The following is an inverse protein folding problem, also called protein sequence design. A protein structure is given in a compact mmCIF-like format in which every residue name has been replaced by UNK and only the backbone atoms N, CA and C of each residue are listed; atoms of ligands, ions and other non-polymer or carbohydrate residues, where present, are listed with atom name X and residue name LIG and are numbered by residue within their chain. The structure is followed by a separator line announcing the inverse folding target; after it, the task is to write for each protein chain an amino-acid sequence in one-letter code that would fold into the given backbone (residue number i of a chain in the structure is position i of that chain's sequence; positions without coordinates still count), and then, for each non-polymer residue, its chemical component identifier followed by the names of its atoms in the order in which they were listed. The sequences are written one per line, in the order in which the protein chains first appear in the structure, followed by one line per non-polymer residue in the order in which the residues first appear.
data_IF_217649712625
#
_entry.id   IF_217649712625
#
_cell.length_a   1.000
_cell.length_b   1.000
_cell.length_c   1.000
_cell.angle_alpha   90.00
_cell.angle_beta   90.00
_cell.angle_gamma   90.00
#
_symmetry.space_group_name_H-M   'P 1'
#
loop_
_entity.id
_entity.type
_entity.pdbx_description
1 polymer ?
#
# COMPACT_ATOMS: atom_id res chain seq x y z
N UNK A 1 -13.74 -20.86 -56.84
CA UNK A 1 -12.91 -19.98 -55.57
C UNK A 1 -11.57 -20.63 -55.28
N UNK A 2 -10.59 -19.63 -55.24
CA UNK A 2 -9.26 -20.82 -55.41
C UNK A 2 -9.04 -21.35 -54.05
N UNK A 3 -8.42 -22.27 -53.94
CA UNK A 3 -8.27 -23.05 -52.36
C UNK A 3 -7.16 -22.13 -51.29
N UNK A 4 -6.31 -21.88 -52.16
CA UNK A 4 -5.20 -20.70 -52.01
C UNK A 4 -6.12 -19.25 -50.98
N UNK A 5 -7.26 -18.62 -51.61
CA UNK A 5 -8.08 -17.83 -51.68
C UNK A 5 -9.17 -18.16 -50.17
N UNK A 6 -9.37 -19.22 -50.50
CA UNK A 6 -10.63 -19.58 -49.30
C UNK A 6 -9.53 -20.34 -48.13
N UNK A 7 -8.03 -20.97 -47.74
CA UNK A 7 -7.09 -20.93 -46.52
C UNK A 7 -6.70 -19.74 -46.30
N UNK A 8 -6.01 -18.45 -47.09
CA UNK A 8 -6.03 -17.40 -46.63
C UNK A 8 -7.26 -16.79 -45.60
N UNK A 9 -8.44 -16.58 -46.55
CA UNK A 9 -9.67 -15.85 -45.94
C UNK A 9 -9.65 -16.89 -44.49
N UNK A 10 -9.56 -18.08 -43.74
CA UNK A 10 -9.64 -19.00 -42.87
C UNK A 10 -8.35 -18.70 -42.28
N UNK A 11 -7.03 -18.42 -42.33
CA UNK A 11 -6.07 -17.97 -41.51
C UNK A 11 -6.59 -16.84 -41.00
N UNK A 12 -6.65 -15.79 -41.94
CA UNK A 12 -7.08 -13.85 -41.43
C UNK A 12 -8.17 -14.15 -40.64
N UNK A 13 -9.39 -15.07 -40.11
CA UNK A 13 -10.60 -15.02 -39.64
C UNK A 13 -9.56 -15.59 -37.87
N UNK A 14 -8.71 -16.37 -38.49
CA UNK A 14 -8.19 -16.55 -36.61
C UNK A 14 -7.14 -15.64 -36.46
N UNK A 15 -6.15 -14.85 -37.27
CA UNK A 15 -5.01 -14.08 -36.86
C UNK A 15 -5.47 -12.55 -36.27
N UNK A 16 -6.54 -12.16 -37.28
CA UNK A 16 -7.00 -10.95 -36.73
C UNK A 16 -7.56 -10.79 -35.28
N UNK A 17 -8.84 -11.49 -34.90
CA UNK A 17 -9.72 -11.67 -33.31
C UNK A 17 -8.23 -12.57 -32.49
N UNK A 18 -6.90 -12.88 -32.98
CA UNK A 18 -6.24 -13.10 -31.92
C UNK A 18 -5.09 -12.05 -31.84
N UNK A 19 -4.96 -11.32 -32.70
CA UNK A 19 -4.09 -9.88 -32.79
C UNK A 19 -4.67 -9.24 -31.59
N UNK A 20 -6.49 -9.05 -31.96
CA UNK A 20 -7.53 -7.54 -31.20
C UNK A 20 -7.12 -8.09 -30.08
N UNK A 21 -7.67 -9.54 -29.40
CA UNK A 21 -7.40 -10.14 -27.81
C UNK A 21 -5.97 -9.91 -27.45
N UNK A 22 -5.29 -10.37 -28.08
CA UNK A 22 -3.61 -10.03 -27.64
C UNK A 22 -3.51 -8.59 -27.04
N UNK A 23 -3.94 -7.48 -28.05
CA UNK A 23 -3.59 -6.20 -28.21
C UNK A 23 -4.58 -5.40 -26.60
N UNK A 24 -5.64 -6.10 -26.79
CA UNK A 24 -6.44 -5.81 -25.68
C UNK A 24 -5.95 -6.07 -24.43
N UNK A 25 -5.71 -7.35 -24.27
CA UNK A 25 -5.25 -8.05 -23.11
C UNK A 25 -4.41 -7.19 -22.68
N UNK A 26 -3.05 -7.05 -23.27
CA UNK A 26 -1.71 -6.17 -22.94
C UNK A 26 -1.77 -5.07 -22.62
N UNK A 27 -3.44 -4.08 -23.59
CA UNK A 27 -3.62 -2.67 -22.96
C UNK A 27 -4.54 -2.91 -21.88
N UNK A 28 -4.67 -3.74 -21.36
CA UNK A 28 -5.95 -3.94 -19.78
C UNK A 28 -4.71 -4.28 -18.95
N UNK A 29 -3.72 -5.29 -19.20
CA UNK A 29 -3.16 -5.40 -18.13
C UNK A 29 -2.16 -4.45 -17.65
N UNK A 30 -1.50 -3.71 -19.02
CA UNK A 30 -0.31 -2.66 -18.77
C UNK A 30 -0.97 -1.53 -17.84
N UNK A 31 -2.14 -1.27 -18.34
CA UNK A 31 -3.00 0.16 -17.74
C UNK A 31 -4.59 0.46 -17.37
N UNK A 32 -5.29 -0.58 -18.02
CA UNK A 32 -6.66 -0.24 -17.48
C UNK A 32 -6.97 -0.58 -16.07
N UNK A 33 -6.01 -1.94 -15.95
CA UNK A 33 -6.55 -2.40 -14.34
C UNK A 33 -5.67 -1.46 -13.34
N UNK A 34 -4.68 -0.65 -13.77
CA UNK A 34 -4.10 0.22 -12.59
C UNK A 34 -4.72 1.71 -12.67
N UNK A 35 -5.49 2.13 -13.50
CA UNK A 35 -6.25 3.27 -13.67
C UNK A 35 -6.31 3.31 -12.53
N UNK A 36 -6.78 4.94 -11.89
CA UNK A 36 -7.66 5.40 -10.84
C UNK A 36 -8.84 4.80 -10.78
N UNK A 37 -9.84 4.99 -9.97
CA UNK A 37 -11.48 5.32 -9.99
C UNK A 37 -11.89 6.39 -10.00
N UNK A 38 -12.31 7.05 -10.65
CA UNK A 38 -13.24 8.00 -10.41
C UNK A 38 -14.13 8.14 -9.51
N UNK A 39 -14.74 8.94 -7.87
CA UNK A 39 -15.60 8.23 -7.28
C UNK A 39 -16.70 9.18 -7.79
N UNK A 40 -17.62 8.38 -8.19
CA UNK A 40 -19.23 9.06 -8.81
C UNK A 40 -20.42 9.05 -7.78
N UNK A 41 -20.17 7.88 -6.91
CA UNK A 41 -20.92 7.78 -6.00
C UNK A 41 -20.47 7.86 -4.66
N UNK A 42 -20.96 8.75 -4.00
CA UNK A 42 -20.67 9.03 -1.66
C UNK A 42 -19.84 9.66 -1.96
N UNK A 43 -19.83 11.03 -2.67
CA UNK A 43 -18.22 11.86 -2.93
C UNK A 43 -18.53 12.57 -2.09
N UNK A 44 -19.66 12.90 -1.33
CA UNK A 44 -19.75 14.21 -0.43
C UNK A 44 -19.35 13.16 1.52
N UNK A 45 -19.61 12.44 1.10
CA UNK A 45 -20.10 11.64 2.18
C UNK A 45 -18.25 10.62 2.47
N UNK A 46 -17.18 10.74 1.42
CA UNK A 46 -16.02 10.00 1.19
C UNK A 46 -15.46 11.46 2.02
N UNK A 47 -15.62 12.23 1.03
CA UNK A 47 -15.12 13.38 1.54
C UNK A 47 -15.28 14.17 3.11
N UNK A 48 -16.48 14.31 3.81
CA UNK A 48 -16.77 14.39 4.82
C UNK A 48 -15.79 13.46 5.80
N UNK A 49 -15.78 12.14 5.54
CA UNK A 49 -15.09 11.26 6.56
C UNK A 49 -14.05 11.44 6.26
N UNK A 50 -12.82 11.74 5.34
CA UNK A 50 -11.79 12.47 4.80
C UNK A 50 -11.13 13.45 5.76
N UNK A 51 -12.69 14.68 5.61
CA UNK A 51 -12.33 16.09 7.13
C UNK A 51 -12.55 15.87 8.00
N UNK A 52 -13.35 15.00 8.42
CA UNK A 52 -13.17 14.55 10.14
C UNK A 52 -11.72 13.76 10.84
N UNK A 53 -11.29 13.12 9.88
CA UNK A 53 -10.04 12.04 10.13
C UNK A 53 -8.93 12.86 10.62
N UNK A 54 -8.41 12.68 11.88
CA UNK A 54 -7.15 12.85 11.63
C UNK A 54 -5.74 12.67 10.61
N UNK A 55 -5.21 12.89 10.64
CA UNK A 55 -3.75 12.89 9.74
C UNK A 55 -2.82 13.89 10.17
N UNK A 56 -1.46 13.35 9.16
CA UNK A 56 -0.32 13.75 9.80
C UNK A 56 0.21 14.08 8.08
N UNK A 57 1.04 15.43 8.22
CA UNK A 57 1.05 15.68 6.91
C UNK A 57 2.24 17.01 7.29
N UNK A 58 3.08 17.13 6.07
CA UNK A 58 4.06 17.95 6.18
C UNK A 58 3.62 19.55 6.06
N UNK A 59 2.41 19.97 5.69
CA UNK A 59 2.00 20.88 5.98
C UNK A 59 1.97 22.14 4.80
N UNK A 60 2.12 21.45 3.60
CA UNK A 60 2.40 21.91 1.84
C UNK A 60 1.11 23.02 2.22
N UNK A 61 1.29 24.32 0.84
CA UNK A 61 0.19 24.71 0.67
C UNK A 61 -0.45 24.39 -0.27
N UNK A 62 0.06 23.25 -1.69
CA UNK A 62 -0.15 22.54 -2.74
C UNK A 62 -1.78 21.81 -2.59
N UNK A 63 -2.44 21.11 -3.49
CA UNK A 63 -3.69 20.16 -3.46
C UNK A 63 -2.84 18.95 -2.58
N UNK A 64 -3.96 18.71 -2.23
CA UNK A 64 -3.64 17.55 -0.68
C UNK A 64 -4.13 15.82 -1.52
N UNK A 65 -3.23 15.34 -1.27
CA UNK A 65 -3.55 13.94 -1.01
C UNK A 65 -4.09 12.93 0.01
N UNK A 66 -4.56 11.81 0.33
CA UNK A 66 -5.06 11.49 1.23
C UNK A 66 -4.25 10.10 1.21
N UNK A 67 -3.38 9.57 2.08
CA UNK A 67 -2.23 8.38 1.73
C UNK A 67 -2.83 7.35 2.88
N UNK A 68 -3.68 6.63 3.14
CA UNK A 68 -3.93 5.93 3.98
C UNK A 68 -2.79 4.50 4.40
N UNK A 69 -2.65 3.88 5.09
CA UNK A 69 -1.30 3.09 5.76
C UNK A 69 -1.31 2.36 7.04
N UNK A 70 -0.66 1.38 7.01
CA UNK A 70 -0.32 0.71 8.01
C UNK A 70 1.41 0.52 8.46
N UNK A 71 2.20 -0.28 9.41
CA UNK A 71 3.35 -0.11 9.77
C UNK A 71 3.81 -1.24 8.76
N UNK A 72 3.28 -2.58 8.42
CA UNK A 72 3.73 -3.58 7.95
C UNK A 72 3.55 -3.66 6.52
N UNK A 73 2.96 -2.57 6.04
CA UNK A 73 2.41 -2.47 4.50
C UNK A 73 4.14 -2.33 3.65
N UNK A 74 4.25 -3.24 2.99
CA UNK A 74 5.74 -2.97 1.99
C UNK A 74 5.32 -2.07 0.85
N UNK A 75 4.15 -2.14 -0.04
CA UNK A 75 3.77 -2.06 -0.94
C UNK A 75 3.59 -0.37 -0.45
N UNK A 76 3.12 0.08 0.90
CA UNK A 76 3.13 1.26 1.61
C UNK A 76 4.27 2.13 1.32
N UNK A 77 5.25 1.42 2.12
CA UNK A 77 6.76 2.30 2.13
C UNK A 77 6.94 2.12 0.85
N UNK A 78 6.84 0.99 0.07
CA UNK A 78 7.67 1.54 -1.45
C UNK A 78 7.15 3.16 -2.50
N UNK A 79 5.97 3.07 -1.83
CA UNK A 79 5.12 4.34 -2.66
C UNK A 79 5.69 5.59 -1.75
N UNK A 80 5.77 5.47 -0.75
CA UNK A 80 5.91 6.44 0.21
C UNK A 80 7.55 7.18 -0.24
N UNK A 81 8.81 6.06 -0.54
CA UNK A 81 10.38 6.28 -0.69
C UNK A 81 9.83 6.90 -2.44
N UNK A 82 9.01 6.41 -2.89
CA UNK A 82 9.20 6.78 -4.38
C UNK A 82 8.44 8.10 -5.00
N UNK A 83 7.67 8.17 -4.24
CA UNK A 83 6.45 9.47 -4.58
C UNK A 83 6.55 10.44 -3.62
N UNK A 84 6.62 10.64 -2.60
CA UNK A 84 6.01 11.69 -1.41
C UNK A 84 7.88 12.34 -1.78
N UNK A 85 9.05 12.15 -1.94
CA UNK A 85 9.84 13.19 -2.20
C UNK A 85 9.34 14.02 -3.69
N UNK A 86 8.71 13.57 -4.38
CA UNK A 86 8.61 14.07 -5.51
C UNK A 86 6.88 15.16 -5.75
N UNK A 87 6.20 14.50 -4.58
CA UNK A 87 5.18 15.44 -3.98
C UNK A 87 5.82 16.87 -3.23
N UNK A 88 6.51 16.51 -2.62
CA UNK A 88 6.92 17.29 -1.39
C UNK A 88 7.63 18.55 -2.36
N UNK A 89 8.31 18.04 -3.37
CA UNK A 89 8.86 19.34 -4.12
C UNK A 89 7.73 19.82 -4.87
N UNK A 90 7.27 19.26 -5.19
CA UNK A 90 5.71 19.80 -6.07
C UNK A 90 4.95 20.70 -4.96
N UNK A 91 5.20 20.84 -3.58
CA UNK A 91 4.75 21.82 -2.78
C UNK A 91 3.19 21.01 -2.09
N UNK A 92 2.81 19.52 -2.91
CA UNK A 92 1.56 18.84 -2.35
C UNK A 92 1.32 18.59 -1.03
N UNK A 93 0.44 18.79 -0.31
CA UNK A 93 0.40 18.49 0.89
C UNK A 93 -0.27 16.49 1.62
N UNK A 94 0.42 15.83 1.83
CA UNK A 94 0.85 14.68 1.69
C UNK A 94 -0.13 14.76 3.23
N UNK A 95 -1.35 13.89 3.20
CA UNK A 95 -1.80 13.71 4.34
C UNK A 95 -1.98 12.47 4.92
N UNK A 96 -1.09 11.61 5.60
CA UNK A 96 -1.41 10.61 6.21
C UNK A 96 -1.77 9.77 6.76
N UNK A 97 -3.18 8.69 6.32
CA UNK A 97 -3.74 8.55 7.47
C UNK A 97 -3.06 7.04 7.99
N UNK A 98 -2.44 6.93 8.85
CA UNK A 98 -2.19 5.77 9.27
C UNK A 98 -2.86 4.97 10.66
N UNK A 99 -3.37 3.97 10.39
CA UNK A 99 -4.05 2.88 11.25
C UNK A 99 -3.51 1.77 11.92
N UNK A 100 -4.21 1.30 12.88
CA UNK A 100 -3.39 -0.01 13.26
C UNK A 100 -4.39 -0.95 12.97
N UNK A 101 -4.28 -1.98 12.25
CA UNK A 101 -4.28 -2.69 11.45
C UNK A 101 -5.27 -3.99 12.71
N UNK A 102 -6.64 -3.92 12.62
CA UNK A 102 -7.66 -5.08 13.50
C UNK A 102 -6.83 -6.68 13.67
N UNK A 103 -6.79 -7.48 14.69
CA UNK A 103 -6.70 -8.75 15.00
C UNK A 103 -7.32 -9.49 14.14
N UNK A 104 -6.91 -10.55 13.17
CA UNK A 104 -7.74 -11.47 12.52
C UNK A 104 -7.34 -12.75 12.29
N UNK A 105 -8.80 -13.76 12.77
CA UNK A 105 -8.24 -15.12 12.77
C UNK A 105 -7.52 -15.28 14.14
N UNK A 106 -7.25 -14.93 15.41
CA UNK A 106 -6.67 -14.84 16.03
C UNK A 106 -5.03 -14.52 15.96
N UNK A 107 -4.36 -13.78 14.56
CA UNK A 107 -3.32 -13.26 14.82
C UNK A 107 -3.66 -12.01 14.82
N UNK A 108 -2.66 -11.65 16.10
CA UNK A 108 -2.27 -9.94 16.18
C UNK A 108 -1.51 -9.03 15.07
N UNK A 109 -2.29 -8.60 14.25
CA UNK A 109 -1.56 -7.78 13.32
C UNK A 109 -1.31 -6.01 13.71
N UNK A 110 -1.18 -6.12 14.93
CA UNK A 110 -0.37 -4.46 15.60
C UNK A 110 0.13 -4.89 17.11
N UNK A 111 1.29 -3.86 16.89
CA UNK A 111 2.05 -4.60 17.87
C UNK A 111 1.45 -3.30 19.09
N UNK A 112 2.18 -3.48 20.66
CA UNK A 112 1.90 -2.22 21.52
C UNK A 112 2.55 -0.95 20.82
N UNK A 113 3.79 -0.79 20.63
CA UNK A 113 4.30 0.26 20.40
C UNK A 113 3.97 0.68 18.70
N UNK A 114 3.11 -0.12 17.67
CA UNK A 114 2.46 0.38 16.68
C UNK A 114 0.98 1.50 17.31
N UNK A 115 0.49 1.05 18.12
CA UNK A 115 -1.10 1.20 18.51
C UNK A 115 -0.51 2.60 19.41
N UNK A 116 0.76 2.28 20.09
CA UNK A 116 0.80 3.64 20.92
C UNK A 116 1.14 5.00 19.83
N UNK A 117 1.96 4.47 18.80
CA UNK A 117 2.24 5.60 18.25
C UNK A 117 1.45 6.16 16.88
N UNK A 118 0.51 5.21 16.54
CA UNK A 118 -1.32 5.86 16.19
C UNK A 118 -1.80 6.14 16.94
N UNK A 119 -1.96 6.21 18.20
CA UNK A 119 -2.70 7.26 18.85
C UNK A 119 -1.98 8.38 19.24
N UNK A 120 -0.61 8.33 19.06
CA UNK A 120 0.04 9.72 18.83
C UNK A 120 -0.20 10.73 17.74
N UNK A 121 0.13 10.02 16.88
CA UNK A 121 0.02 10.68 15.42
C UNK A 121 -1.50 11.39 15.24
N UNK A 122 -2.36 10.69 15.30
CA UNK A 122 -4.01 10.74 15.33
C UNK A 122 -4.19 11.94 16.59
N UNK A 123 -3.49 12.14 17.71
CA UNK A 123 -3.88 13.28 18.81
C UNK A 123 -2.66 14.45 18.42
N UNK A 124 -1.96 14.08 18.58
CA UNK A 124 -0.68 15.26 18.08
C UNK A 124 -0.87 15.89 16.51
N UNK A 125 -0.67 15.39 15.93
CA UNK A 125 -1.03 15.18 14.54
C UNK A 125 0.90 15.90 14.14
N UNK A 126 1.68 15.53 14.72
CA UNK A 126 3.18 16.01 14.56
C UNK A 126 4.01 14.97 13.17
N UNK A 127 4.23 15.81 12.44
CA UNK A 127 4.66 14.70 11.16
C UNK A 127 6.51 14.46 11.55
N UNK A 128 6.71 15.23 12.28
CA UNK A 128 8.04 14.76 12.69
C UNK A 128 8.24 13.25 13.62
N UNK A 129 6.90 12.46 14.52
CA UNK A 129 7.09 11.86 14.95
C UNK A 129 6.30 9.97 13.55
N UNK A 130 6.11 10.84 12.60
CA UNK A 130 5.41 10.19 11.41
C UNK A 130 6.57 9.67 10.76
N UNK A 131 7.73 10.70 10.64
CA UNK A 131 8.89 10.55 9.72
C UNK A 131 9.76 9.31 10.84
N UNK A 132 9.86 9.71 11.79
CA UNK A 132 10.75 9.15 12.51
C UNK A 132 10.06 7.86 12.62
N UNK A 133 8.89 7.19 13.16
CA UNK A 133 8.13 5.86 12.45
C UNK A 133 7.99 5.30 11.38
N UNK A 134 8.32 5.91 10.63
CA UNK A 134 8.78 6.12 8.99
C UNK A 134 9.88 5.20 8.63
N UNK A 135 11.17 5.96 9.07
CA UNK A 135 12.54 5.56 8.54
C UNK A 135 12.83 4.80 9.51
N UNK A 136 12.53 4.24 10.80
CA UNK A 136 12.87 3.20 11.60
C UNK A 136 12.57 1.79 10.41
N UNK A 137 12.92 0.64 11.07
CA UNK A 137 12.57 -0.48 10.75
C UNK A 137 11.66 -1.19 12.10
N UNK A 138 10.78 -1.83 11.14
CA UNK A 138 9.60 -2.75 12.34
C UNK A 138 9.92 -3.43 13.56
N UNK A 139 11.45 -3.70 13.42
CA UNK A 139 12.02 -4.47 14.31
C UNK A 139 13.03 -3.64 15.50
N UNK A 140 12.87 -2.61 14.83
CA UNK A 140 13.71 -0.89 15.64
C UNK A 140 12.66 -0.80 16.23
N UNK A 141 11.69 -0.11 15.97
CA UNK A 141 10.54 0.78 16.39
C UNK A 141 10.44 0.26 17.86
N UNK A 142 10.35 1.09 18.47
CA UNK A 142 9.84 1.06 20.13
C UNK A 142 8.56 1.71 20.96
N UNK A 143 8.76 2.54 20.07
CA UNK A 143 7.58 3.99 20.64
C UNK A 143 7.91 4.76 21.79
N UNK A 144 9.31 4.35 22.31
CA UNK A 144 10.17 5.19 23.43
C UNK A 144 9.52 7.04 23.31
N UNK A 145 9.05 6.61 24.92
CA UNK A 145 8.86 8.18 25.50
C UNK A 145 7.53 8.70 24.99
N UNK A 146 6.84 7.48 23.85
CA UNK A 146 5.54 7.67 23.75
C UNK A 146 4.23 7.47 25.06
N UNK A 147 2.95 7.88 25.08
CA UNK A 147 2.53 7.34 25.90
C UNK A 147 2.08 5.96 25.34
N UNK A 148 1.74 5.22 26.14
CA UNK A 148 1.30 3.81 25.71
C UNK A 148 -0.30 3.53 25.87
N UNK A 149 -1.06 3.36 24.39
CA UNK A 149 -2.29 3.10 24.29
C UNK A 149 -3.46 1.94 24.69
N UNK A 150 -2.36 0.66 25.01
CA UNK A 150 -3.32 -0.33 25.86
C UNK A 150 -2.97 -0.04 27.06
N UNK A 151 -4.79 -0.27 27.68
CA UNK A 151 -5.39 0.36 29.18
C UNK A 151 -5.69 1.69 29.36
N UNK A 152 -5.47 2.30 28.34
CA UNK A 152 -5.42 3.73 28.46
C UNK A 152 -7.02 4.07 27.78
N UNK A 153 -7.91 4.45 28.46
CA UNK A 153 -9.32 4.67 27.87
C UNK A 153 -9.12 5.50 26.64
N UNK A 154 -8.61 6.46 26.41
CA UNK A 154 -8.75 7.60 25.88
C UNK A 154 -8.14 7.06 24.53
N UNK A 155 -6.75 6.92 24.71
CA UNK A 155 -5.85 6.58 23.57
C UNK A 155 -6.18 5.15 23.08
N UNK A 156 -6.79 4.15 23.67
CA UNK A 156 -7.57 3.34 23.28
C UNK A 156 -8.18 3.63 22.35
N UNK A 157 -9.75 4.14 22.48
CA UNK A 157 -11.02 4.93 21.76
C UNK A 157 -9.76 5.45 20.23
N UNK A 158 -8.81 6.28 20.16
CA UNK A 158 -7.94 6.67 18.99
C UNK A 158 -8.00 5.86 18.46
N UNK A 159 -7.23 4.54 18.79
CA UNK A 159 -6.73 3.29 18.31
C UNK A 159 -7.88 2.92 17.16
N UNK A 160 -8.87 2.48 18.00
CA UNK A 160 -10.31 2.18 17.61
C UNK A 160 -11.00 3.03 16.64
N UNK A 161 -10.80 4.79 16.86
CA UNK A 161 -11.21 5.71 15.76
C UNK A 161 -10.64 5.15 14.35
N UNK A 162 -9.21 4.74 14.79
CA UNK A 162 -8.64 4.78 13.68
C UNK A 162 -8.97 3.58 12.69
N UNK A 163 -9.26 2.18 13.23
CA UNK A 163 -9.86 1.59 12.57
C UNK A 163 -11.21 1.21 12.25
N UNK A 164 -12.04 2.48 12.94
CA UNK A 164 -13.46 2.68 12.64
C UNK A 164 -13.51 3.26 11.24
N UNK A 165 -12.48 4.27 10.74
CA UNK A 165 -12.35 5.58 9.98
C UNK A 165 -12.22 4.24 8.27
N UNK A 166 -11.45 3.53 8.69
CA UNK A 166 -11.03 2.27 7.43
C UNK A 166 -12.09 1.20 7.40
N UNK A 167 -13.08 1.10 8.10
CA UNK A 167 -14.54 0.23 8.17
C UNK A 167 -15.95 0.88 7.66
N UNK A 168 -15.46 2.51 7.82
CA UNK A 168 -16.45 3.32 7.64
C UNK A 168 -15.97 3.45 5.93
N UNK A 169 -15.02 3.72 5.53
CA UNK A 169 -14.65 4.28 4.20
C UNK A 169 -14.54 2.86 2.89
N UNK A 170 -14.94 1.64 3.94
CA UNK A 170 -14.64 0.45 3.10
C UNK A 170 -15.70 0.42 1.80
N UNK A 171 -17.44 0.57 2.97
CA UNK A 171 -18.23 0.44 1.71
C UNK A 171 -18.45 1.16 0.97
N UNK A 172 -18.12 2.72 1.25
CA UNK A 172 -18.56 3.72 0.32
C UNK A 172 -17.50 3.67 -1.23
N UNK A 173 -16.32 3.15 -0.64
CA UNK A 173 -15.27 2.59 -1.82
C UNK A 173 -16.15 1.48 -2.72
N UNK A 174 -16.72 0.74 -1.91
CA UNK A 174 -17.35 -0.65 -2.80
C UNK A 174 -18.52 -0.14 -3.68
N UNK A 175 -19.23 0.87 -3.34
CA UNK A 175 -19.98 1.43 -4.56
C UNK A 175 -19.78 1.80 -5.04
N UNK A 176 -18.33 1.95 -5.70
CA UNK A 176 -17.74 2.62 -6.85
C UNK A 176 -17.17 1.53 -7.21
N UNK A 177 -17.32 0.19 -6.98
CA UNK A 177 -16.32 -0.95 -7.24
C UNK A 177 -15.00 -1.28 -7.20
N UNK A 178 -15.08 -0.16 -6.04
CA UNK A 178 -13.13 -0.20 -5.57
C UNK A 178 -13.11 -1.34 -4.10
N UNK A 179 -12.17 -2.01 -4.55
CA UNK A 179 -11.94 -2.48 -3.59
C UNK A 179 -10.69 -2.26 -2.74
N UNK A 180 -11.15 -2.32 -0.82
CA UNK A 180 -9.89 -1.61 0.06
C UNK A 180 -8.68 -2.55 0.15
N UNK A 181 -7.39 -1.82 -0.96
CA UNK A 181 -6.00 -2.83 -0.37
C UNK A 181 -5.24 -1.28 -0.19
N UNK A 182 -3.66 -1.53 -0.34
CA UNK A 182 -3.25 -0.41 0.71
C UNK A 182 -1.95 -0.43 -0.54
N UNK A 183 -1.19 0.62 -1.01
CA UNK A 183 -1.77 2.07 -0.15
C UNK A 183 -2.73 2.53 -0.96
N UNK A 184 -3.74 3.29 -0.45
CA UNK A 184 -4.88 3.65 -0.29
C UNK A 184 -4.73 5.08 -1.00
N UNK A 185 -4.45 5.70 -1.92
CA UNK A 185 -4.41 7.32 -2.30
C UNK A 185 -5.67 7.63 -2.52
N UNK A 186 -6.16 8.82 -1.80
CA UNK A 186 -7.42 9.59 -2.22
C UNK A 186 -6.81 10.57 -2.85
N UNK A 187 -7.59 11.30 -3.67
CA UNK A 187 -7.13 13.43 -4.44
C UNK A 187 -8.58 13.78 -5.08
N UNK A 188 -8.18 15.23 -5.14
CA UNK A 188 -8.97 15.83 -6.19
C UNK A 188 -8.13 15.80 -7.83
N UNK A 189 -8.88 15.58 -8.69
CA UNK A 189 -7.81 15.98 -10.12
C UNK A 189 -8.55 17.34 -10.36
N UNK A 190 -7.66 17.80 -11.82
CA UNK A 190 -8.03 19.50 -12.24
C UNK A 190 -9.93 19.63 -12.19
N UNK A 191 -10.51 18.45 -12.55
CA UNK A 191 -12.20 18.51 -12.36
C UNK A 191 -12.79 18.73 -11.41
N UNK A 192 -11.83 18.72 -10.24
CA UNK A 192 -12.31 18.55 -8.66
C UNK A 192 -13.36 17.45 -8.37
N UNK A 193 -13.05 16.10 -9.09
CA UNK A 193 -13.32 15.10 -8.68
C UNK A 193 -12.60 14.05 -8.41
N UNK A 194 -13.35 13.68 -7.27
CA UNK A 194 -12.25 12.89 -6.11
C UNK A 194 -12.08 10.99 -7.19
N UNK A 195 -10.25 10.74 -6.93
CA UNK A 195 -10.09 9.98 -7.06
C UNK A 195 -9.51 9.12 -6.57
N UNK A 196 -8.94 7.58 -6.50
CA UNK A 196 -8.85 7.13 -5.85
C UNK A 196 -8.19 5.87 -6.79
N UNK A 197 -6.92 5.51 -5.39
CA UNK A 197 -6.24 4.41 -6.46
C UNK A 197 -5.85 3.62 -5.12
N UNK A 198 -5.76 2.08 -5.19
CA UNK A 198 -4.98 0.85 -4.41
C UNK A 198 -3.80 0.38 -5.24
N UNK A 199 -2.91 1.85 -5.32
CA UNK A 199 -1.75 1.82 -5.73
C UNK A 199 -0.51 0.86 -5.72
N UNK A 200 -0.87 -0.57 -5.34
CA UNK A 200 -0.23 -1.62 -5.16
C UNK A 200 1.06 -2.25 -6.10
N UNK A 201 1.35 -0.95 -7.17
CA UNK A 201 1.68 -1.41 -8.32
C UNK A 201 2.64 -0.14 -8.82
N UNK A 202 3.84 0.28 -9.31
CA UNK A 202 4.69 1.01 -9.59
C UNK A 202 3.52 1.70 -11.36
N UNK A 203 3.22 1.07 -11.84
CA UNK A 203 2.49 1.58 -13.09
C UNK A 203 1.07 2.70 -12.67
N UNK A 204 0.70 2.20 -11.81
CA UNK A 204 -0.29 3.22 -11.04
C UNK A 204 0.15 4.89 -10.41
N UNK A 205 1.57 4.67 -10.50
CA UNK A 205 2.32 6.40 -9.75
C UNK A 205 1.91 7.41 -11.16
N UNK A 206 1.82 7.19 -12.05
CA UNK A 206 2.10 8.29 -13.00
C UNK A 206 0.83 8.72 -12.97
N UNK A 207 -0.33 7.76 -13.21
CA UNK A 207 -1.76 8.49 -13.00
C UNK A 207 -1.71 9.97 -12.11
N UNK A 208 -1.15 9.80 -11.01
CA UNK A 208 -1.16 10.53 -9.52
C UNK A 208 -0.58 11.66 -10.00
N UNK A 209 0.29 11.12 -10.59
CA UNK A 209 1.91 12.76 -10.67
C UNK A 209 1.01 13.27 -12.17
N UNK A 210 0.35 13.27 -12.82
CA UNK A 210 -0.61 13.54 -13.98
C UNK A 210 -1.56 14.39 -13.74
N UNK A 211 -3.02 13.99 -13.17
CA UNK A 211 -3.79 14.49 -12.32
C UNK A 211 -3.16 15.76 -11.64
N UNK A 212 -1.95 15.93 -10.83
CA UNK A 212 -1.25 16.54 -9.96
C UNK A 212 -0.50 17.51 -10.56
N UNK A 213 -0.20 17.57 -11.87
CA UNK A 213 0.88 18.10 -12.62
C UNK A 213 2.54 17.90 -11.98
N UNK A 214 2.57 16.82 -11.35
CA UNK A 214 3.75 16.25 -10.78
C UNK A 214 4.64 15.98 -12.01
N UNK A 215 5.99 16.96 -12.03
CA UNK A 215 7.36 16.37 -13.05
C UNK A 215 7.95 14.95 -12.75
N UNK A 216 8.24 14.65 -13.49
CA UNK A 216 9.11 13.12 -13.64
C UNK A 216 10.55 13.14 -13.02
N UNK A 217 11.11 14.40 -13.13
CA UNK A 217 12.66 15.22 -13.05
C UNK A 217 12.71 15.02 -11.40
N UNK A 218 13.13 13.61 -10.74
CA UNK A 218 13.53 13.99 -9.15
C UNK A 218 13.88 14.61 -8.52
N UNK A 219 13.39 15.53 -7.49
CA UNK A 219 14.57 16.33 -6.22
C UNK A 219 16.01 16.47 -6.91
N UNK A 220 16.56 17.47 -6.94
CA UNK A 220 17.34 18.05 -7.32
C UNK A 220 16.98 19.45 -5.69
N UNK A 221 15.94 19.52 -4.60
CA UNK A 221 16.52 19.76 -3.46
C UNK A 221 17.41 19.14 -2.50
N UNK A 222 18.69 19.43 -3.00
CA UNK A 222 19.95 19.43 -1.69
C UNK A 222 18.96 20.33 -0.13
N UNK A 223 18.21 19.78 0.51
CA UNK A 223 17.90 20.14 1.70
C UNK A 223 17.57 18.78 2.47
N UNK A 224 17.82 18.20 3.88
CA UNK A 224 17.39 17.25 4.90
C UNK A 224 16.10 17.53 4.29
N UNK A 225 15.02 16.59 4.32
CA UNK A 225 13.40 16.43 4.44
C UNK A 225 13.42 16.24 6.23
N UNK A 226 14.64 16.42 6.74
CA UNK A 226 14.72 15.41 7.91
C UNK A 226 15.40 16.49 8.80
N UNK A 227 15.23 17.75 9.25
CA UNK A 227 15.03 17.77 10.91
C UNK A 227 14.68 16.83 11.72
N UNK A 228 15.19 15.72 12.19
CA UNK A 228 14.63 14.86 13.16
C UNK A 228 15.53 15.05 14.89
N UNK A 229 14.66 15.93 15.72
CA UNK A 229 15.33 16.19 16.99
C UNK A 229 16.07 15.00 17.37
N UNK A 230 17.08 14.98 18.06
CA UNK A 230 18.45 14.04 18.54
C UNK A 230 17.75 12.82 19.28
N UNK A 231 16.32 13.21 20.28
CA UNK A 231 15.51 12.79 21.19
C UNK A 231 14.62 11.54 20.84
N UNK A 232 14.62 11.63 19.24
CA UNK A 232 13.62 10.60 19.08
C UNK A 232 14.04 9.55 17.94
N UNK A 233 15.56 9.78 17.88
CA UNK A 233 16.31 8.34 17.21
C UNK A 233 16.77 7.71 18.35
N UNK A 234 17.31 6.11 18.13
CA UNK A 234 17.36 5.30 18.94
C UNK A 234 19.08 6.04 18.66
N UNK A 235 19.57 6.10 20.48
CA UNK A 235 21.48 6.34 20.62
C UNK A 235 21.45 5.33 19.48
N UNK A 236 22.10 5.29 18.05
CA UNK A 236 23.26 4.73 17.47
C UNK A 236 24.45 4.66 18.47
N UNK A 237 24.90 3.76 18.77
CA UNK A 237 26.34 3.97 19.49
C UNK A 237 27.32 4.42 18.74
N UNK A 238 28.16 5.30 18.98
CA UNK A 238 29.26 5.87 18.39
C UNK A 238 30.26 4.52 17.98
N UNK A 239 30.31 4.53 16.59
CA UNK A 239 31.55 3.92 16.17
C UNK A 239 31.57 4.93 14.91
N UNK A 240 32.94 5.76 14.86
CA UNK A 240 33.78 6.40 13.78
C UNK A 240 33.42 5.22 12.46
N UNK A 241 32.73 5.80 11.71
CA UNK A 241 33.64 5.72 10.20
C UNK A 241 33.93 7.02 9.30
N UNK A 242 34.87 6.91 9.11
CA UNK A 242 35.57 8.05 8.54
C UNK A 242 35.25 7.94 7.21
N UNK A 243 34.96 8.94 6.85
CA UNK A 243 35.43 8.82 5.08
C UNK A 243 36.78 8.48 4.81
N UNK A 244 36.92 7.38 3.92
CA UNK A 244 38.14 7.33 3.36
C UNK A 244 38.27 7.04 1.74
N UNK A 245 38.20 7.64 0.92
CA UNK A 245 38.68 8.16 -0.18
C UNK A 245 38.55 6.80 -1.16
N UNK A 246 37.97 7.33 -2.57
CA UNK A 246 38.60 5.71 -3.12
C UNK A 246 40.16 5.96 -3.44
N UNK A 247 40.84 4.77 -3.51
CA UNK A 247 41.89 4.14 -4.03
C UNK A 247 41.65 2.92 -4.50
N UNK A 248 41.91 2.94 -5.80
CA UNK A 248 42.12 1.48 -6.42
C UNK A 248 43.12 0.40 -6.29
N UNK A 249 42.67 -0.98 -6.32
CA UNK A 249 44.33 -1.50 -5.93
C UNK A 249 43.48 -3.18 -6.19
N UNK A 250 43.91 -4.06 -6.91
CA UNK A 250 43.62 -4.96 -8.13
C UNK A 250 42.55 -6.40 -8.14
N UNK A 251 42.75 -6.62 -8.87
CA UNK A 251 41.53 -7.87 -9.21
C UNK A 251 42.17 -9.03 -8.57
N UNK A 252 41.59 -10.15 -7.59
CA UNK A 252 41.61 -11.45 -7.15
C UNK A 252 41.96 -12.48 -8.23
N UNK A 253 43.04 -13.26 -8.25
CA UNK A 253 43.09 -14.64 -9.04
C UNK A 253 42.28 -15.62 -8.92
N UNK A 254 41.76 -16.64 -9.65
CA UNK A 254 40.58 -17.78 -10.09
C UNK A 254 41.45 -18.61 -8.90
N UNK A 255 40.13 -18.92 -7.59
CA UNK A 255 39.80 -19.65 -6.86
C UNK A 255 39.40 -21.50 -7.39
N UNK A 256 40.25 -22.38 -7.37
CA UNK A 256 40.08 -23.52 -8.26
C UNK A 256 38.56 -24.46 -7.72
N UNK A 257 38.06 -25.40 -8.77
CA UNK A 257 36.77 -25.39 -8.83
C UNK A 257 36.43 -26.59 -7.43
N UNK A 258 35.62 -26.50 -7.22
CA UNK A 258 35.27 -27.46 -6.20
C UNK A 258 33.70 -28.35 -6.32
N UNK A 259 33.70 -29.58 -6.59
CA UNK A 259 33.16 -30.32 -7.55
C UNK A 259 31.66 -30.63 -6.77
N UNK A 260 31.06 -30.48 -7.19
CA UNK A 260 29.23 -30.83 -6.48
C UNK A 260 29.07 -32.20 -6.17
N UNK A 261 28.26 -32.25 -4.86
CA UNK A 261 27.97 -33.67 -5.25
C UNK A 261 26.37 -34.25 -5.19
N UNK A 262 25.92 -34.82 -5.74
CA UNK A 262 25.13 -35.29 -6.43
C UNK A 262 23.23 -35.10 -5.47
N UNK A 263 22.50 -34.77 -6.22
CA UNK A 263 21.05 -34.35 -6.07
C UNK A 263 20.14 -35.54 -5.69
N UNK A 264 19.92 -35.79 -4.38
CA UNK A 264 18.98 -36.59 -4.21
C UNK A 264 17.16 -36.33 -4.26
N UNK A 265 16.79 -37.02 -5.17
CA UNK A 265 15.45 -36.82 -5.73
C UNK A 265 14.32 -37.34 -4.05
N UNK A 266 13.48 -35.59 -3.91
CA UNK A 266 12.66 -35.77 -2.77
C UNK A 266 11.66 -37.08 -3.53
N UNK A 267 10.61 -37.77 -2.48
CA UNK A 267 9.60 -38.42 -3.01
C UNK A 267 8.34 -37.39 -3.08
N UNK A 268 7.57 -38.26 -3.89
CA UNK A 268 6.46 -37.28 -4.23
C UNK A 268 5.32 -37.69 -2.83
N UNK A 269 4.91 -36.58 -2.70
CA UNK A 269 4.16 -36.50 -1.57
C UNK A 269 2.34 -36.97 -2.23
N UNK A 270 1.73 -37.86 -2.18
CA UNK A 270 0.34 -38.52 -2.57
C UNK A 270 -0.72 -37.85 -2.61
N UNK A 271 -1.40 -37.06 -3.51
CA UNK A 271 -2.51 -36.22 -3.46
C UNK A 271 -3.67 -37.05 -2.85
N UNK A 272 -4.23 -36.47 -1.61
CA UNK A 272 -5.05 -37.07 -0.96
C UNK A 272 -6.44 -36.42 -1.57
N UNK A 273 -7.45 -37.11 -1.95
CA UNK A 273 -8.80 -37.14 -2.69
C UNK A 273 -9.40 -36.70 -1.12
N UNK A 274 -10.21 -35.25 -1.31
CA UNK A 274 -11.24 -34.82 -0.29
C UNK A 274 -12.24 -35.88 -0.73
N UNK A 275 -12.75 -36.45 0.90
CA UNK A 275 -13.95 -36.97 0.99
C UNK A 275 -15.15 -36.04 1.42
N UNK A 276 -16.24 -35.98 0.76
CA UNK A 276 -17.47 -35.55 0.68
C UNK A 276 -18.08 -35.95 1.78
N UNK A 277 -17.82 -35.10 2.33
CA UNK A 277 -19.32 -34.74 3.95
C UNK A 277 -20.50 -34.17 3.63
N UNK A 278 -21.13 -34.85 3.37
CA UNK A 278 -22.97 -35.13 3.23
C UNK A 278 -23.52 -34.53 4.81
N UNK A 279 -23.38 -33.09 4.19
CA UNK A 279 -24.42 -32.00 5.63
C UNK A 279 -25.93 -32.40 5.50
N UNK A 280 -26.38 -33.54 6.03
CA UNK A 280 -27.82 -33.46 5.77
C UNK A 280 -28.71 -32.29 6.42
N UNK A 281 -29.18 -31.45 5.68
CA UNK A 281 -29.74 -30.33 6.50
C UNK A 281 -31.67 -30.84 6.72
N UNK A 282 -31.23 -31.12 7.97
CA UNK A 282 -32.95 -31.46 8.49
C UNK A 282 -33.61 -29.87 8.40
N UNK A 283 -34.56 -29.49 7.55
CA UNK A 283 -35.07 -28.68 8.18
C UNK A 283 -36.44 -29.41 8.98
N UNK A 284 -36.56 -28.31 9.93
CA UNK A 284 -37.01 -28.33 11.40
C UNK A 284 -38.18 -27.30 10.80
N UNK A 285 -39.69 -27.47 10.29
CA UNK A 285 -40.29 -26.82 9.74
C UNK A 285 -41.59 -27.27 11.54
N UNK A 286 -41.24 -25.73 12.71
CA UNK A 286 -42.00 -25.32 13.33
C UNK A 286 -42.41 -24.17 13.62
N UNK A 287 -43.67 -23.67 12.27
CA UNK A 287 -44.08 -22.47 12.77
C UNK A 287 -45.78 -23.31 13.29
N UNK A 288 -45.91 -22.91 14.67
CA UNK A 288 -47.07 -22.43 15.62
C UNK A 288 -47.35 -21.76 15.61
N UNK A 289 -48.92 -21.35 15.50
CA UNK A 289 -49.41 -20.00 15.52
C UNK A 289 -49.81 -19.50 16.97
N UNK A 290 -50.22 -18.07 16.84
CA UNK A 290 -51.16 -18.13 17.91
C UNK A 290 -50.71 -17.53 19.68
N UNK A 291 -49.77 -16.81 20.29
CA UNK A 291 -50.63 -15.75 20.81
C UNK A 291 -50.15 -14.03 20.87
#
# INVERSE_FOLDING_TARGET
MNRKILLWAMALVVIIPALIGTGYWIYWDQFQRWAPTTITRNQSEIQALLDKVDYVSPGRSGPAIYFVTYRSCTQCRAFEEQEFPKYDAAGIDTRVIAFAPTDSQGLRRSTVAERSTIAELWISRKWEIYQAWFLSSDANWRATGLPVADNDFARDAVVQASRNFITQLQPLLAANNVKLAYPLVIWRDQNNMLKVCSCSDERAFHFIREDLSVSNAAAGSEGPMFHIPDNLLPKMGNDQSSAAASSSAPAPAPAPAVVAPPVQAKPAAQVAKPAAVEVKRTYSTDFGPDQ
#
